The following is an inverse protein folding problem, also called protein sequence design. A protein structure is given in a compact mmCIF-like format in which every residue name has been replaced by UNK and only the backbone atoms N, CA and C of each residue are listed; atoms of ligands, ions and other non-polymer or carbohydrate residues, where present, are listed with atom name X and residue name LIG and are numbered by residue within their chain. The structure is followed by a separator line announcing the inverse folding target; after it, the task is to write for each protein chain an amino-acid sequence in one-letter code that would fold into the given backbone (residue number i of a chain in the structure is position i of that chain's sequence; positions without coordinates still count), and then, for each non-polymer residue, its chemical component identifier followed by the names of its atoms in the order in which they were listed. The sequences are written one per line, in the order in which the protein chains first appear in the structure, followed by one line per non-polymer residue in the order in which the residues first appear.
data_IF_821794471279
#
_entry.id   IF_821794471279
#
_cell.length_a   1.000
_cell.length_b   1.000
_cell.length_c   1.000
_cell.angle_alpha   90.00
_cell.angle_beta   90.00
_cell.angle_gamma   90.00
#
_symmetry.space_group_name_H-M   'P 1'
#
loop_
_entity.id
_entity.type
_entity.pdbx_description
1 polymer ?
#
# COMPACT_ATOMS: atom_id res chain seq x y z
N UNK A 1 13.68 2.69 5.28
CA UNK A 1 13.10 2.56 4.54
C UNK A 1 11.73 3.74 4.50
N UNK A 2 11.75 4.63 3.21
CA UNK A 2 10.56 5.27 3.40
C UNK A 2 9.52 4.84 3.19
N UNK A 3 8.36 5.16 3.58
CA UNK A 3 6.97 4.22 3.60
C UNK A 3 6.44 5.26 2.54
N UNK A 4 6.80 5.23 1.31
CA UNK A 4 6.46 6.06 0.34
C UNK A 4 6.02 4.84 -0.67
N UNK A 5 4.90 5.33 -1.77
CA UNK A 5 4.67 4.42 -2.61
C UNK A 5 4.94 5.11 -3.67
N UNK A 6 5.58 3.99 -4.67
CA UNK A 6 6.74 4.49 -5.51
C UNK A 6 5.55 4.57 -6.68
N UNK A 7 4.52 4.62 -7.36
CA UNK A 7 3.74 4.89 -8.50
C UNK A 7 2.95 5.79 -7.74
N UNK A 8 2.43 6.29 -6.25
CA UNK A 8 1.73 7.77 -6.21
C UNK A 8 2.08 8.76 -4.97
N UNK A 9 3.27 8.55 -5.05
CA UNK A 9 4.22 9.48 -4.00
C UNK A 9 3.24 9.36 -2.59
N UNK A 10 1.88 8.46 -2.27
CA UNK A 10 1.80 8.54 -1.00
C UNK A 10 2.66 8.57 0.01
N UNK A 11 2.45 9.81 1.22
CA UNK A 11 3.62 9.32 2.28
C UNK A 11 2.80 9.34 3.34
N UNK A 12 3.36 9.21 4.83
CA UNK A 12 2.84 9.13 6.31
C UNK A 12 2.60 11.06 6.59
N UNK A 13 1.32 10.82 6.56
CA UNK A 13 0.90 12.29 6.98
C UNK A 13 0.62 12.53 8.79
N UNK A 14 1.36 13.20 9.03
CA UNK A 14 0.55 14.29 10.46
C UNK A 14 -0.25 14.37 10.94
N UNK A 15 -0.51 13.65 12.22
CA UNK A 15 -1.81 14.01 12.50
C UNK A 15 -2.12 14.22 14.01
N UNK A 16 -3.63 14.38 14.24
CA UNK A 16 -3.55 14.06 16.04
C UNK A 16 -4.76 13.32 16.80
N UNK A 17 -4.46 12.50 17.87
CA UNK A 17 -5.45 12.00 18.32
C UNK A 17 -6.19 12.94 19.85
N UNK A 18 -7.23 13.13 19.19
CA UNK A 18 -7.75 13.96 20.41
C UNK A 18 -8.91 13.49 21.28
N UNK A 19 -8.67 13.02 22.40
CA UNK A 19 -9.38 11.98 23.28
C UNK A 19 -10.59 13.51 23.68
N UNK A 20 -12.01 13.18 23.98
CA UNK A 20 -12.71 13.74 24.43
C UNK A 20 -13.63 12.87 25.49
N UNK A 21 -14.13 13.50 26.22
CA UNK A 21 -14.71 12.90 27.50
C UNK A 21 -16.28 13.40 27.69
N UNK A 22 -17.02 12.37 27.91
CA UNK A 22 -18.61 13.09 27.92
C UNK A 22 -19.91 12.45 27.02
N UNK A 23 -20.37 13.07 26.77
CA UNK A 23 -21.69 13.07 25.44
C UNK A 23 -21.92 14.06 25.02
N UNK A 24 -21.56 14.23 23.74
CA UNK A 24 -22.26 15.32 22.53
C UNK A 24 -23.54 15.58 22.83
N UNK A 25 -23.54 16.94 23.04
CA UNK A 25 -24.93 17.63 23.17
C UNK A 25 -26.55 17.47 22.39
N UNK A 26 -25.91 16.54 21.05
CA UNK A 26 -26.68 16.09 19.97
C UNK A 26 -27.49 14.75 20.75
N UNK A 27 -26.96 14.55 21.52
CA UNK A 27 -27.07 13.20 22.12
C UNK A 27 -28.42 13.30 23.65
N UNK A 28 -28.35 14.85 24.06
CA UNK A 28 -28.87 14.36 25.64
C UNK A 28 -27.67 14.81 26.69
N UNK A 29 -26.80 14.90 25.99
CA UNK A 29 -25.13 15.41 27.01
C UNK A 29 -25.09 17.13 27.18
N UNK A 30 -24.10 16.79 28.52
CA UNK A 30 -24.02 18.47 28.61
C UNK A 30 -22.67 18.92 27.81
N UNK A 31 -22.01 18.24 27.03
CA UNK A 31 -21.05 18.15 26.05
C UNK A 31 -20.04 17.47 26.01
N UNK A 32 -18.69 17.12 24.96
CA UNK A 32 -18.20 16.57 25.04
C UNK A 32 -16.42 17.74 25.15
N UNK A 33 -15.74 17.55 26.14
CA UNK A 33 -14.55 18.12 26.50
C UNK A 33 -13.52 17.52 25.97
N UNK A 34 -12.19 18.50 26.13
CA UNK A 34 -10.68 17.78 25.22
C UNK A 34 -10.26 17.26 26.13
N UNK A 35 -9.85 16.13 26.38
CA UNK A 35 -9.05 15.74 27.64
C UNK A 35 -7.56 15.95 27.33
N UNK A 36 -7.07 15.10 25.99
CA UNK A 36 -5.84 15.33 25.76
C UNK A 36 -5.39 14.86 24.40
N UNK A 37 -4.53 15.74 24.00
CA UNK A 37 -3.82 15.93 22.38
C UNK A 37 -3.09 14.98 21.92
N UNK A 38 -2.95 14.12 21.58
CA UNK A 38 -1.56 13.45 21.01
C UNK A 38 -1.02 13.50 19.95
N UNK A 39 0.03 14.05 19.28
CA UNK A 39 1.06 13.54 18.14
C UNK A 39 0.62 12.14 17.61
N UNK A 40 0.16 12.09 16.31
CA UNK A 40 -0.02 10.62 15.66
C UNK A 40 0.71 10.71 14.47
N UNK A 41 1.15 9.26 13.62
CA UNK A 41 1.21 9.44 12.75
C UNK A 41 0.58 8.47 11.33
N UNK A 42 -0.56 8.31 10.81
CA UNK A 42 -1.08 8.06 9.73
C UNK A 42 -0.24 7.34 8.61
N UNK A 43 -0.06 6.30 8.68
CA UNK A 43 0.22 5.78 7.17
C UNK A 43 -0.22 4.91 6.20
N UNK A 44 -0.39 5.23 5.32
CA UNK A 44 -0.47 4.60 4.27
C UNK A 44 -0.14 3.29 4.64
N UNK A 45 -1.55 1.96 3.68
CA UNK A 45 -1.68 0.82 3.76
C UNK A 45 -0.51 0.28 2.42
N UNK A 46 1.09 0.19 2.66
CA UNK A 46 1.43 -0.21 1.38
C UNK A 46 2.12 -1.60 1.36
N UNK A 47 1.86 -2.14 0.25
CA UNK A 47 1.89 -3.54 0.41
C UNK A 47 3.21 -3.87 -0.54
N UNK A 48 3.93 -5.21 -0.55
CA UNK A 48 5.15 -5.32 -1.30
C UNK A 48 4.52 -6.24 -2.67
N UNK A 49 4.76 -5.59 -3.39
CA UNK A 49 4.49 -6.54 -5.31
C UNK A 49 5.27 -6.48 -6.10
N UNK A 50 5.61 -7.42 -6.45
CA UNK A 50 6.43 -7.49 -8.11
C UNK A 50 5.31 -7.08 -9.13
N UNK A 51 5.86 -6.07 -9.68
CA UNK A 51 5.73 -5.25 -11.15
C UNK A 51 7.08 -4.84 -11.80
N UNK A 52 6.37 -4.83 -13.23
CA UNK A 52 7.24 -4.77 -14.17
C UNK A 52 7.49 -3.05 -14.14
N UNK A 53 8.63 -2.45 -13.84
CA UNK A 53 8.47 -0.95 -13.82
C UNK A 53 9.72 -0.61 -14.98
N UNK A 54 9.53 -0.08 -16.11
CA UNK A 54 10.60 0.93 -16.80
C UNK A 54 11.51 -1.11 -17.58
N UNK A 55 10.28 -2.05 -17.62
CA UNK A 55 10.80 -3.08 -18.20
C UNK A 55 11.39 -4.38 -17.45
N UNK A 56 11.95 -3.45 -16.06
CA UNK A 56 12.22 -4.52 -15.28
C UNK A 56 11.45 -5.11 -14.17
N UNK A 57 11.35 -6.58 -13.93
CA UNK A 57 10.86 -7.01 -12.98
C UNK A 57 11.15 -6.79 -11.51
N UNK A 58 10.79 -5.54 -10.96
CA UNK A 58 11.19 -5.52 -9.44
C UNK A 58 10.23 -5.21 -8.19
N UNK A 59 10.66 -5.37 -7.59
CA UNK A 59 9.43 -4.97 -5.63
C UNK A 59 9.38 -3.84 -5.68
N UNK A 60 8.50 -3.52 -5.46
CA UNK A 60 7.97 -2.15 -5.14
C UNK A 60 6.86 -1.59 -4.47
N UNK A 61 7.00 -0.90 -3.38
CA UNK A 61 6.18 -0.51 -2.05
C UNK A 61 4.62 -0.11 -3.15
N UNK A 62 4.03 -0.46 -3.08
CA UNK A 62 2.48 0.34 -3.71
C UNK A 62 1.01 0.21 -2.72
N UNK A 63 0.40 1.36 -2.90
CA UNK A 63 -0.92 1.69 -2.35
C UNK A 63 -1.86 0.64 -1.96
N UNK A 64 -2.77 -0.47 -1.08
CA UNK A 64 -3.79 -1.00 -1.91
C UNK A 64 -4.51 -0.46 -2.59
N UNK A 65 -4.90 0.96 -2.77
CA UNK A 65 -5.63 1.74 -3.45
C UNK A 65 -5.27 1.90 -5.16
N UNK A 66 -3.75 1.77 -4.83
CA UNK A 66 -3.14 1.63 -6.61
C UNK A 66 -3.55 0.27 -6.97
N UNK A 67 -3.36 -0.66 -6.47
CA UNK A 67 -3.34 -2.30 -6.74
C UNK A 67 -4.56 -1.85 -6.90
N UNK A 68 -5.81 -1.95 -6.37
CA UNK A 68 -7.10 -2.38 -6.61
C UNK A 68 -7.24 -1.57 -7.85
N UNK A 69 -7.13 -0.28 -8.18
CA UNK A 69 -7.18 0.64 -9.57
C UNK A 69 -6.44 -0.17 -11.02
N UNK A 70 -5.53 -1.29 -10.77
CA UNK A 70 -4.99 -2.16 -11.78
C UNK A 70 -3.74 -1.18 -12.46
N UNK A 71 -3.22 -0.07 -11.06
CA UNK A 71 -2.02 0.81 -11.87
C UNK A 71 -0.54 -0.22 -11.38
N UNK A 72 -0.93 -1.39 -10.98
CA UNK A 72 0.59 -2.28 -11.56
C UNK A 72 0.13 -2.92 -12.12
N UNK A 73 1.39 -3.49 -13.12
CA UNK A 73 1.96 -4.28 -14.20
C UNK A 73 2.23 -5.29 -13.49
N UNK A 74 1.63 -6.55 -13.09
CA UNK A 74 2.23 -7.69 -12.63
C UNK A 74 2.99 -8.44 -13.51
N UNK A 75 4.61 -9.26 -13.68
CA UNK A 75 4.84 -9.69 -14.63
C UNK A 75 4.24 -10.87 -15.21
N UNK A 76 4.41 -11.10 -16.53
CA UNK A 76 4.01 -12.28 -16.57
C UNK A 76 3.96 -13.96 -16.01
N UNK A 77 3.47 -14.91 -16.21
CA UNK A 77 3.76 -15.93 -15.66
C UNK A 77 4.66 -16.54 -16.33
N UNK A 78 5.96 -16.81 -15.94
CA UNK A 78 6.58 -17.91 -16.66
C UNK A 78 5.97 -18.91 -17.11
N UNK A 79 6.05 -19.39 -18.53
CA UNK A 79 5.37 -20.61 -19.07
C UNK A 79 6.76 -21.61 -19.00
N UNK A 80 7.45 -21.71 -18.23
CA UNK A 80 8.79 -23.04 -18.92
C UNK A 80 8.21 -24.04 -18.77
N UNK A 81 8.36 -25.10 -19.23
CA UNK A 81 8.24 -26.50 -19.39
C UNK A 81 10.00 -27.23 -19.85
N UNK A 82 10.29 -28.15 -18.74
CA UNK A 82 11.57 -28.79 -18.80
C UNK A 82 11.47 -29.44 -20.07
N UNK A 83 10.84 -29.91 -20.69
CA UNK A 83 10.50 -31.08 -21.90
C UNK A 83 10.83 -30.07 -23.35
N UNK A 84 10.66 -28.66 -23.02
CA UNK A 84 10.29 -27.96 -24.78
C UNK A 84 12.00 -27.24 -24.07
N UNK A 85 12.76 -26.86 -23.50
CA UNK A 85 13.96 -26.41 -23.30
C UNK A 85 14.91 -28.00 -23.73
N UNK A 86 14.54 -29.06 -23.45
CA UNK A 86 15.03 -30.28 -24.09
C UNK A 86 14.95 -30.69 -25.48
N UNK A 87 14.31 -30.19 -26.05
CA UNK A 87 13.91 -30.52 -27.41
C UNK A 87 14.43 -29.50 -28.29
N UNK A 88 14.31 -27.78 -27.29
CA UNK A 88 15.00 -26.71 -27.79
C UNK A 88 16.70 -26.31 -28.11
N UNK A 89 16.95 -27.43 -27.05
CA UNK A 89 18.39 -28.09 -26.87
C UNK A 89 18.80 -28.54 -27.85
N UNK A 90 17.80 -30.17 -28.11
CA UNK A 90 18.56 -31.31 -28.96
C UNK A 90 18.66 -30.50 -30.46
N UNK A 91 17.80 -29.31 -30.54
CA UNK A 91 17.63 -28.87 -31.83
C UNK A 91 18.61 -27.63 -32.46
N UNK A 92 19.73 -27.65 -31.74
CA UNK A 92 20.68 -26.69 -32.51
C UNK A 92 21.65 -27.18 -32.10
#
# INVERSE_FOLDING_TARGET
MARICELTGKRPIKGTRIWRSGKAKKKGGIGMHVTAITKRRFFPNLQRVKAVVDGEVRYIRVTAKAIKKGLVVKPKKRTWTKEQQAAKTAAA
#
